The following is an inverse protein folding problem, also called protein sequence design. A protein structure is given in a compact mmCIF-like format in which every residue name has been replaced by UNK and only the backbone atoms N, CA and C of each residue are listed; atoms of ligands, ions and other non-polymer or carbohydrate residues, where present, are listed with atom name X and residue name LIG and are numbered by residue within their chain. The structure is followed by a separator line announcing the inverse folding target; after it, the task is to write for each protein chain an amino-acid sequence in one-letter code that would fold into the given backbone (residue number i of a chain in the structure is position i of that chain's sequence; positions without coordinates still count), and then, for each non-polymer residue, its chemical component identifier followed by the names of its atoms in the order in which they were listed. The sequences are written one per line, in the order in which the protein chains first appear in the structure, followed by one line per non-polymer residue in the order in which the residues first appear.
data_IF_371288777762
#
_entry.id   IF_371288777762
#
_cell.length_a   1.000
_cell.length_b   1.000
_cell.length_c   1.000
_cell.angle_alpha   90.00
_cell.angle_beta   90.00
_cell.angle_gamma   90.00
#
_symmetry.space_group_name_H-M   'P 1'
#
loop_
_entity.id
_entity.type
_entity.pdbx_description
1 polymer ?
#
# COMPACT_ATOMS: atom_id res chain seq x y z
N UNK A 1 -11.25 -5.27 2.44
CA UNK A 1 -11.80 -4.50 1.52
C UNK A 1 -10.06 -4.16 0.28
N UNK A 2 -10.09 -4.48 -0.39
CA UNK A 2 -9.05 -4.73 -1.61
C UNK A 2 -8.62 -3.43 -2.32
N UNK A 3 -7.65 -2.28 -1.77
CA UNK A 3 -7.47 -1.43 -2.45
C UNK A 3 -7.34 -0.99 -4.22
N UNK A 4 -7.75 -0.24 -4.60
CA UNK A 4 -7.81 -0.18 -6.08
C UNK A 4 -6.56 -0.10 -6.80
N UNK A 5 -5.99 -0.21 -8.09
CA UNK A 5 -4.70 0.00 -8.87
C UNK A 5 -4.93 1.77 -8.92
N UNK A 6 -3.52 1.72 -8.39
CA UNK A 6 -3.75 3.75 -8.87
C UNK A 6 -4.46 4.58 -7.72
N UNK A 7 -5.05 4.11 -6.58
CA UNK A 7 -5.48 4.26 -5.18
C UNK A 7 -4.37 5.18 -4.74
N UNK A 8 -4.59 6.46 -4.26
CA UNK A 8 -2.71 7.22 -3.33
C UNK A 8 -3.49 7.27 -2.00
N UNK A 9 -2.99 6.67 -0.81
CA UNK A 9 -2.87 6.54 0.33
C UNK A 9 -1.79 7.43 1.33
N UNK A 10 -2.59 8.04 2.42
CA UNK A 10 -1.42 8.51 3.12
C UNK A 10 -1.04 7.74 5.06
N UNK A 11 -0.07 7.62 4.93
CA UNK A 11 0.48 7.00 6.19
C UNK A 11 0.62 8.17 7.09
N UNK A 12 -1.00 7.38 8.24
CA UNK A 12 -1.13 8.52 9.26
C UNK A 12 0.13 9.26 10.30
N UNK A 13 1.36 7.33 10.55
CA UNK A 13 2.08 8.22 11.34
C UNK A 13 3.07 9.08 10.76
N UNK A 14 3.55 9.10 9.73
CA UNK A 14 4.93 9.52 8.75
C UNK A 14 3.91 10.89 7.92
N UNK A 15 3.06 10.94 7.51
CA UNK A 15 2.51 12.14 6.51
C UNK A 15 2.77 11.82 5.08
N UNK A 16 3.38 10.58 4.67
CA UNK A 16 4.09 10.01 3.09
C UNK A 16 2.85 9.89 2.59
N UNK A 17 2.32 10.32 1.59
CA UNK A 17 2.06 9.87 0.27
C UNK A 17 2.17 8.64 -0.49
N UNK A 18 1.43 7.76 -1.18
CA UNK A 18 1.94 6.12 -1.53
C UNK A 18 0.51 5.79 -2.15
N UNK A 19 1.07 5.52 -3.53
CA UNK A 19 0.07 4.87 -4.82
C UNK A 19 0.37 3.62 -4.82
N UNK A 20 -0.94 2.86 -4.63
CA UNK A 20 -0.76 1.03 -4.82
C UNK A 20 -0.75 1.41 -6.97
N UNK A 21 0.48 0.13 -6.62
CA UNK A 21 0.70 -0.32 -7.86
C UNK A 21 0.06 -1.63 -8.34
N UNK A 22 -0.06 -2.47 -7.21
CA UNK A 22 -0.58 -4.11 -7.49
C UNK A 22 -0.76 -4.48 -6.08
N UNK A 23 -2.18 -5.32 -5.94
CA UNK A 23 -2.66 -6.64 -5.35
C UNK A 23 -2.19 -7.45 -5.83
N UNK A 24 -1.45 -8.44 -5.13
CA UNK A 24 -0.76 -9.83 -5.68
C UNK A 24 -1.14 -10.82 -4.24
N UNK A 25 -0.94 -12.06 -4.59
CA UNK A 25 -0.71 -13.13 -3.83
C UNK A 25 0.68 -13.35 -3.29
N UNK A 26 1.09 -13.45 -2.29
CA UNK A 26 2.51 -13.84 -2.12
C UNK A 26 2.84 -15.52 -2.24
N UNK A 27 3.72 -15.76 -2.82
CA UNK A 27 3.26 -17.36 -3.35
C UNK A 27 3.70 -18.25 -2.30
N UNK A 28 4.81 -17.96 -1.27
CA UNK A 28 4.72 -18.61 -0.17
C UNK A 28 4.14 -19.39 0.60
N UNK A 29 3.42 -18.10 1.18
CA UNK A 29 2.22 -18.03 2.15
C UNK A 29 0.69 -17.68 1.94
N UNK A 30 0.70 -17.97 0.59
CA UNK A 30 -0.61 -18.01 -0.33
C UNK A 30 -1.41 -16.61 0.41
N UNK A 31 -0.84 -15.23 1.00
CA UNK A 31 -1.38 -14.21 1.38
C UNK A 31 -1.47 -12.87 0.71
N UNK A 32 -2.59 -12.15 0.35
CA UNK A 32 -2.51 -11.35 -0.53
C UNK A 32 -1.65 -10.53 0.36
N UNK A 33 -1.06 -9.58 -0.45
CA UNK A 33 0.11 -8.43 -0.09
C UNK A 33 -0.43 -7.19 -1.60
N UNK A 34 -0.59 -6.06 -0.98
CA UNK A 34 -0.19 -4.94 -1.76
C UNK A 34 1.35 -3.94 -2.13
N UNK A 35 1.34 -3.90 -3.50
CA UNK A 35 2.78 -3.09 -3.60
C UNK A 35 2.55 -1.76 -3.89
N UNK A 36 3.02 -0.63 -3.54
CA UNK A 36 2.85 0.47 -3.41
C UNK A 36 4.26 1.02 -3.50
N UNK A 37 3.64 2.26 -3.90
CA UNK A 37 4.95 3.27 -4.05
C UNK A 37 5.41 4.83 -3.28
N UNK A 38 6.38 5.55 -3.00
CA UNK A 38 6.44 6.52 -2.58
C UNK A 38 6.03 7.83 -3.43
N UNK A 39 4.81 8.76 -2.90
CA UNK A 39 4.66 9.73 -4.06
C UNK A 39 5.92 10.76 -3.78
N UNK A 40 6.65 10.75 -3.16
CA UNK A 40 7.59 11.82 -2.67
C UNK A 40 8.96 11.94 -3.54
N UNK A 41 10.06 12.49 -3.49
CA UNK A 41 11.23 12.57 -4.47
C UNK A 41 12.09 11.44 -4.48
N UNK A 42 11.93 10.64 -3.24
CA UNK A 42 12.33 9.58 -3.10
C UNK A 42 11.67 8.70 -3.31
N UNK A 43 11.79 8.18 -4.53
CA UNK A 43 10.72 7.06 -5.19
C UNK A 43 11.71 5.39 -4.13
N UNK A 44 10.67 4.91 -3.66
CA UNK A 44 10.46 3.64 -2.86
C UNK A 44 9.44 2.82 -3.03
N UNK A 45 9.68 1.52 -3.60
CA UNK A 45 8.64 0.94 -3.74
C UNK A 45 8.45 -0.23 -2.49
N UNK A 46 7.68 -0.85 -1.97
CA UNK A 46 7.19 -1.72 -0.73
C UNK A 46 6.40 -2.55 -1.35
N UNK A 47 6.41 -3.66 -0.31
CA UNK A 47 5.31 -4.92 -0.79
C UNK A 47 5.06 -5.10 1.11
N UNK A 48 3.46 -5.33 1.66
CA UNK A 48 2.87 -4.91 2.39
C UNK A 48 1.93 -6.57 2.57
N UNK A 49 1.67 -6.46 4.05
CA UNK A 49 0.73 -7.78 3.73
C UNK A 49 -0.80 -7.00 3.57
N UNK A 50 -2.17 -7.27 3.20
CA UNK A 50 -3.02 -6.29 2.47
C UNK A 50 -3.76 -6.41 4.01
N UNK A 51 -3.72 -7.36 5.04
CA UNK A 51 -4.33 -7.25 6.56
C UNK A 51 -3.49 -5.76 7.11
N UNK A 52 -2.44 -5.89 6.90
CA UNK A 52 -1.07 -4.75 7.64
C UNK A 52 -1.60 -3.69 6.87
N UNK A 53 -1.54 -3.59 5.62
CA UNK A 53 -2.06 -2.40 5.12
C UNK A 53 -3.08 -1.33 5.27
N UNK A 54 -4.18 -2.33 5.63
CA UNK A 54 -5.47 -2.26 5.94
C UNK A 54 -6.27 -2.10 7.56
N UNK A 55 -4.83 -2.23 8.45
CA UNK A 55 -5.17 -2.44 9.82
C UNK A 55 -5.62 -1.17 9.86
N UNK A 56 -6.03 0.10 9.35
CA UNK A 56 -5.87 1.68 10.37
C UNK A 56 -5.04 2.71 9.99
N UNK A 57 -3.34 2.23 9.64
CA UNK A 57 -2.31 2.62 8.96
C UNK A 57 -2.13 4.00 8.34
N UNK A 58 -3.41 3.24 7.09
CA UNK A 58 -3.43 4.21 5.80
C UNK A 58 -4.45 4.60 5.82
N UNK A 59 -4.52 5.55 5.34
CA UNK A 59 -6.08 6.11 4.57
C UNK A 59 -6.18 6.94 3.25
N UNK A 60 -7.28 5.88 2.66
CA UNK A 60 -7.17 6.23 1.27
C UNK A 60 -7.39 7.94 1.06
N UNK A 61 -6.99 8.54 0.20
CA UNK A 61 -7.59 9.88 -0.38
C UNK A 61 -7.71 10.19 -1.42
N UNK A 62 -8.51 11.14 -1.99
CA UNK A 62 -9.18 11.26 -3.30
C UNK A 62 -8.52 12.38 -3.80
#
# INVERSE_FOLDING_TARGET
MIPEINSVWLHLKSGKRYKVVQVGMWEETLEKCVVYVSLDKKVRCWIRPLEIFMDGRFKEVK
#
